data_IF_883793365961
#
_entry.id   IF_883793365961
#
_cell.length_a   1.000
_cell.length_b   1.000
_cell.length_c   1.000
_cell.angle_alpha   90.00
_cell.angle_beta   90.00
_cell.angle_gamma   90.00
#
_symmetry.space_group_name_H-M   'P 1'
#
loop_
_entity.id
_entity.type
_entity.pdbx_description
1 polymer ?
#
# COMPACT_ATOMS: atom_id res chain seq x y z
N UNK A 1 -26.06 10.38 55.38
CA UNK A 1 -27.41 9.95 55.38
C UNK A 1 -27.07 9.70 53.50
N UNK A 2 -26.68 8.36 53.32
CA UNK A 2 -28.35 7.11 52.39
C UNK A 2 -28.73 7.92 51.19
N UNK A 3 -29.06 7.57 50.27
CA UNK A 3 -29.32 6.34 49.73
C UNK A 3 -29.15 5.93 48.14
N UNK A 4 -28.37 4.60 48.30
CA UNK A 4 -28.17 4.03 46.64
C UNK A 4 -29.58 3.94 46.48
N UNK A 5 -29.80 3.71 44.71
CA UNK A 5 -30.49 2.78 44.21
C UNK A 5 -29.93 1.86 42.73
N UNK A 6 -29.38 0.71 43.28
CA UNK A 6 -29.05 -0.45 41.61
C UNK A 6 -30.73 -0.76 41.67
N UNK A 7 -30.39 -1.41 40.34
CA UNK A 7 -31.89 -2.24 39.82
C UNK A 7 -30.73 -3.07 39.13
N UNK A 8 -31.32 -3.93 39.59
CA UNK A 8 -30.79 -5.69 39.19
C UNK A 8 -32.18 -6.23 38.30
N UNK A 9 -31.97 -6.66 36.91
CA UNK A 9 -32.92 -7.61 36.63
C UNK A 9 -32.17 -8.69 35.89
N UNK A 10 -32.30 -9.84 36.55
CA UNK A 10 -31.92 -11.59 36.69
C UNK A 10 -33.28 -12.00 35.14
N UNK A 11 -33.17 -12.28 34.18
CA UNK A 11 -32.11 -13.76 33.76
C UNK A 11 -33.87 -14.74 33.69
N UNK A 12 -33.89 -15.57 32.29
CA UNK A 12 -33.98 -16.22 31.90
C UNK A 12 -34.22 -17.19 30.37
N UNK A 13 -33.46 -17.93 30.69
CA UNK A 13 -33.63 -19.79 30.11
C UNK A 13 -34.03 -19.61 28.89
N UNK A 14 -33.25 -20.73 27.57
CA UNK A 14 -33.82 -21.29 26.84
C UNK A 14 -32.27 -22.24 26.33
N UNK A 15 -32.96 -22.53 27.07
CA UNK A 15 -32.30 -24.72 26.55
C UNK A 15 -32.39 -25.14 25.36
N UNK A 16 -31.12 -26.07 24.46
CA UNK A 16 -31.75 -26.93 23.50
C UNK A 16 -31.44 -26.11 22.37
N UNK A 17 -30.84 -27.42 21.50
CA UNK A 17 -30.27 -28.77 21.55
C UNK A 17 -29.24 -29.40 20.97
N UNK A 18 -28.59 -29.94 21.00
CA UNK A 18 -27.69 -31.03 20.59
C UNK A 18 -28.02 -31.29 19.89
N UNK A 19 -26.88 -31.53 18.14
CA UNK A 19 -27.09 -33.26 17.30
C UNK A 19 -25.55 -32.41 16.54
N UNK A 20 -24.89 -33.98 16.95
CA UNK A 20 -23.47 -33.99 15.72
C UNK A 20 -23.60 -34.90 14.96
N UNK A 21 -23.33 -34.38 13.35
CA UNK A 21 -22.76 -35.47 12.37
C UNK A 21 -22.43 -34.77 11.60
N UNK A 22 -21.28 -34.81 10.75
CA UNK A 22 -19.95 -36.24 10.57
C UNK A 22 -19.91 -35.77 8.91
N UNK A 23 -18.58 -35.94 9.22
CA UNK A 23 -17.51 -35.50 7.71
C UNK A 23 -17.56 -36.98 7.00
N UNK A 24 -18.51 -37.18 5.59
CA UNK A 24 -18.48 -37.72 4.64
C UNK A 24 -18.04 -37.27 3.34
N UNK A 25 -16.64 -37.59 3.11
CA UNK A 25 -16.18 -37.62 1.55
C UNK A 25 -16.92 -38.32 0.60
N UNK A 26 -17.51 -37.60 -0.65
CA UNK A 26 -18.24 -39.32 -1.46
C UNK A 26 -17.31 -38.64 -2.60
N UNK A 27 -16.62 -39.53 -3.00
CA UNK A 27 -16.05 -40.44 -3.92
C UNK A 27 -16.83 -40.66 -4.69
N UNK A 28 -17.42 -40.36 -5.56
CA UNK A 28 -18.08 -41.11 -6.66
C UNK A 28 -17.37 -41.36 -8.57
N UNK A 29 -16.66 -42.12 -8.58
CA UNK A 29 -16.50 -42.35 -9.79
C UNK A 29 -17.73 -42.75 -10.84
N UNK A 30 -18.16 -42.72 -11.72
CA UNK A 30 -19.10 -43.13 -12.74
C UNK A 30 -18.10 -43.06 -13.75
N UNK A 31 -17.85 -44.33 -14.50
CA UNK A 31 -17.38 -44.48 -15.72
C UNK A 31 -18.70 -44.69 -16.41
N UNK A 32 -18.77 -43.81 -17.50
CA UNK A 32 -19.66 -43.71 -18.43
C UNK A 32 -19.29 -43.35 -19.39
N UNK A 33 -18.92 -43.90 -20.90
CA UNK A 33 -18.57 -43.83 -21.65
C UNK A 33 -19.42 -42.93 -22.77
N UNK A 34 -19.52 -41.87 -23.31
CA UNK A 34 -19.99 -41.23 -24.23
C UNK A 34 -19.64 -39.88 -25.00
N UNK A 35 -18.77 -39.89 -25.97
CA UNK A 35 -17.78 -38.90 -26.53
C UNK A 35 -18.70 -39.14 -28.50
N UNK A 36 -19.05 -37.87 -28.99
CA UNK A 36 -18.72 -36.50 -28.58
C UNK A 36 -19.35 -35.78 -29.58
N UNK A 37 -19.70 -34.55 -28.76
CA UNK A 37 -19.94 -33.05 -28.96
C UNK A 37 -19.01 -32.16 -28.88
N UNK A 38 -18.40 -31.88 -29.76
CA UNK A 38 -17.02 -30.76 -29.39
C UNK A 38 -17.86 -29.11 -29.23
N UNK A 39 -17.72 -29.23 -27.41
CA UNK A 39 -18.03 -27.29 -27.05
C UNK A 39 -16.70 -27.07 -27.03
N UNK A 40 -16.11 -26.09 -27.78
CA UNK A 40 -14.63 -25.51 -27.40
C UNK A 40 -14.86 -24.39 -25.97
N UNK A 41 -14.34 -25.21 -25.33
CA UNK A 41 -13.71 -24.37 -24.21
C UNK A 41 -13.17 -23.40 -23.94
N UNK A 42 -13.02 -22.08 -23.53
CA UNK A 42 -11.92 -20.99 -24.31
C UNK A 42 -10.99 -21.19 -23.13
N UNK A 43 -9.84 -21.72 -23.71
CA UNK A 43 -8.53 -21.93 -23.45
C UNK A 43 -8.22 -21.09 -21.93
N UNK A 44 -7.91 -21.63 -20.92
CA UNK A 44 -7.72 -21.43 -19.35
C UNK A 44 -6.15 -20.81 -19.85
N UNK A 45 -6.00 -19.88 -20.38
CA UNK A 45 -4.79 -18.85 -20.25
C UNK A 45 -4.01 -19.01 -18.59
N UNK A 46 -3.57 -19.96 -18.79
CA UNK A 46 -2.17 -20.45 -17.34
C UNK A 46 -1.53 -18.97 -17.75
N UNK A 47 -1.56 -17.66 -17.06
CA UNK A 47 -0.38 -16.63 -16.73
C UNK A 47 0.53 -17.48 -16.61
N UNK A 48 1.60 -17.04 -17.09
CA UNK A 48 2.97 -18.02 -16.92
C UNK A 48 3.55 -17.53 -15.87
N UNK A 49 4.05 -18.02 -14.33
CA UNK A 49 4.29 -17.14 -13.39
C UNK A 49 5.22 -16.21 -13.88
N UNK A 50 5.29 -14.86 -13.29
CA UNK A 50 6.17 -14.07 -13.72
C UNK A 50 7.51 -14.48 -13.41
N UNK A 51 8.70 -14.98 -14.85
CA UNK A 51 9.97 -15.71 -14.13
C UNK A 51 10.13 -15.00 -12.81
N UNK A 52 10.45 -16.35 -12.06
CA UNK A 52 11.09 -16.05 -10.49
C UNK A 52 12.25 -16.45 -10.59
N UNK A 53 13.04 -15.52 -10.65
CA UNK A 53 14.77 -15.55 -10.99
C UNK A 53 14.72 -15.05 -12.18
N UNK A 54 15.71 -13.63 -12.42
CA UNK A 54 16.78 -12.93 -13.15
C UNK A 54 17.53 -12.93 -11.62
N UNK A 55 18.18 -14.02 -10.89
CA UNK A 55 19.60 -13.90 -10.45
C UNK A 55 20.61 -13.80 -11.48
N UNK A 56 20.64 -12.64 -12.47
CA UNK A 56 21.70 -11.96 -12.92
C UNK A 56 22.46 -11.50 -12.55
N UNK A 57 23.79 -11.53 -12.59
CA UNK A 57 24.75 -10.27 -12.09
C UNK A 57 24.78 -9.19 -12.20
N UNK A 58 23.95 -8.33 -13.09
CA UNK A 58 23.70 -7.16 -13.50
C UNK A 58 23.40 -6.30 -12.04
N UNK A 59 24.16 -6.18 -11.23
CA UNK A 59 24.29 -5.56 -10.08
C UNK A 59 23.42 -4.35 -9.76
N UNK A 60 23.99 -3.57 -11.23
CA UNK A 60 23.84 -2.00 -11.19
C UNK A 60 22.40 -1.16 -11.73
N UNK A 61 21.53 -1.59 -11.35
CA UNK A 61 20.66 -0.57 -11.57
C UNK A 61 20.59 0.24 -10.12
N UNK A 62 20.62 1.70 -10.64
CA UNK A 62 21.06 2.25 -9.57
C UNK A 62 19.60 2.91 -9.54
N UNK A 63 18.60 3.13 -8.59
CA UNK A 63 17.71 4.36 -8.42
C UNK A 63 18.41 5.50 -8.68
N UNK A 64 17.53 6.34 -9.22
CA UNK A 64 17.93 7.81 -10.31
C UNK A 64 18.27 8.32 -8.74
N UNK A 65 17.30 8.44 -7.62
CA UNK A 65 17.44 8.87 -6.39
C UNK A 65 18.58 8.86 -5.94
N UNK A 66 19.62 10.16 -5.73
CA UNK A 66 20.56 9.99 -4.65
C UNK A 66 20.27 9.51 -3.04
N UNK A 67 21.09 8.49 -2.59
CA UNK A 67 20.49 8.55 -1.51
C UNK A 67 19.93 7.10 -0.47
N UNK A 68 18.67 7.09 -0.11
CA UNK A 68 18.35 5.64 1.03
C UNK A 68 18.74 4.62 0.89
N UNK A 69 17.53 3.21 0.88
CA UNK A 69 18.09 1.78 0.98
C UNK A 69 17.53 1.17 -0.50
N UNK A 70 17.88 0.92 -1.20
CA UNK A 70 17.66 0.02 -2.28
C UNK A 70 17.11 -1.61 -1.62
N UNK A 71 16.03 -2.00 -2.27
CA UNK A 71 15.71 -3.64 -1.74
C UNK A 71 15.18 -4.45 -3.18
N UNK A 72 15.52 -5.62 -3.33
CA UNK A 72 15.01 -6.21 -4.14
C UNK A 72 13.53 -6.48 -4.26
N UNK A 73 12.90 -6.16 -4.86
CA UNK A 73 11.33 -6.05 -5.22
C UNK A 73 10.71 -7.02 -5.99
N UNK A 74 9.53 -7.77 -5.81
CA UNK A 74 9.13 -8.67 -6.03
C UNK A 74 7.71 -8.37 -6.65
N UNK A 75 7.11 -8.37 -7.89
CA UNK A 75 5.98 -8.11 -7.91
C UNK A 75 5.06 -9.22 -7.84
N UNK A 76 4.01 -8.86 -7.54
CA UNK A 76 2.84 -10.31 -6.92
C UNK A 76 2.72 -11.05 -8.87
N UNK A 77 2.56 -10.29 -9.70
CA UNK A 77 2.29 -10.89 -11.11
C UNK A 77 2.49 -9.49 -12.32
N UNK A 78 2.99 -10.51 -13.02
CA UNK A 78 3.15 -9.58 -14.34
C UNK A 78 2.14 -8.71 -14.55
N UNK A 79 1.16 -9.25 -14.78
CA UNK A 79 -0.70 -9.01 -14.54
C UNK A 79 -1.28 -7.70 -13.77
N UNK A 80 -0.65 -7.30 -12.90
CA UNK A 80 -0.98 -6.41 -11.37
C UNK A 80 0.16 -5.11 -11.98
N UNK A 81 1.45 -5.66 -12.46
CA UNK A 81 2.51 -4.59 -12.59
C UNK A 81 2.12 -4.23 -13.92
N UNK A 82 1.15 -4.35 -14.97
CA UNK A 82 1.16 -3.82 -15.54
C UNK A 82 0.03 -2.79 -15.78
N UNK A 83 -1.08 -3.50 -14.51
CA UNK A 83 -1.78 -2.22 -14.62
C UNK A 83 -1.55 -1.07 -13.57
N UNK A 84 -0.38 -1.56 -13.01
CA UNK A 84 0.20 -0.27 -12.17
C UNK A 84 1.08 0.36 -13.12
N UNK A 85 1.75 0.04 -14.41
CA UNK A 85 2.27 0.82 -15.18
C UNK A 85 1.15 1.53 -15.97
N UNK A 86 0.30 1.22 -16.55
CA UNK A 86 -0.73 1.62 -17.34
C UNK A 86 -0.25 2.64 -18.91
N UNK A 87 0.98 3.20 -18.59
CA UNK A 87 1.11 4.04 -19.62
C UNK A 87 1.91 3.12 -20.92
N UNK A 88 2.57 2.16 -20.99
CA UNK A 88 2.72 1.39 -21.63
C UNK A 88 2.37 -0.03 -21.30
N UNK A 89 2.57 -1.38 -22.38
CA UNK A 89 2.50 -2.10 -22.04
C UNK A 89 4.14 -3.07 -21.91
N UNK A 90 4.01 -3.68 -20.98
CA UNK A 90 5.33 -4.32 -20.16
C UNK A 90 5.96 -5.43 -21.03
N UNK A 91 6.63 -5.35 -21.33
CA UNK A 91 7.57 -7.09 -22.13
C UNK A 91 8.45 -7.60 -22.08
N UNK A 92 8.72 -8.65 -20.85
CA UNK A 92 9.09 -9.37 -20.10
C UNK A 92 10.24 -8.44 -19.14
N UNK A 93 9.68 -7.68 -18.03
CA UNK A 93 10.36 -6.21 -17.68
C UNK A 93 11.10 -7.45 -16.54
N UNK A 94 12.37 -6.68 -16.15
CA UNK A 94 12.99 -7.69 -15.27
C UNK A 94 14.14 -6.56 -14.32
N UNK A 95 15.00 -6.93 -13.21
CA UNK A 95 15.50 -6.30 -12.16
C UNK A 95 14.36 -5.44 -11.10
N UNK A 96 13.33 -6.06 -11.24
CA UNK A 96 12.92 -4.94 -10.08
C UNK A 96 13.28 -4.27 -8.78
N UNK A 97 13.33 -3.09 -8.53
CA UNK A 97 13.97 -2.63 -6.90
C UNK A 97 12.71 -2.00 -6.43
N UNK A 98 13.03 -1.46 -5.29
CA UNK A 98 12.18 -0.55 -4.94
C UNK A 98 13.32 0.41 -4.02
N UNK A 99 13.66 1.09 -4.08
CA UNK A 99 14.36 2.68 -2.88
C UNK A 99 13.31 3.05 -2.01
N UNK A 100 13.86 3.19 -0.85
CA UNK A 100 13.33 4.00 0.11
C UNK A 100 14.47 5.28 -0.01
N UNK A 101 13.69 6.45 0.11
CA UNK A 101 14.62 7.50 0.85
C UNK A 101 13.85 8.75 1.80
N UNK A 102 13.73 8.47 2.88
CA UNK A 102 12.80 9.17 3.90
C UNK A 102 13.41 9.86 4.99
N UNK A 103 13.21 11.43 5.26
CA UNK A 103 13.90 12.42 6.02
C UNK A 103 12.50 12.02 6.78
N UNK A 104 13.35 12.77 8.49
CA UNK A 104 12.38 12.83 9.75
C UNK A 104 11.74 14.49 9.13
N UNK A 105 10.97 15.16 9.24
CA UNK A 105 10.40 16.22 8.97
C UNK A 105 10.27 17.26 10.26
N UNK A 106 9.45 16.37 10.91
CA UNK A 106 8.71 16.55 12.44
C UNK A 106 8.99 15.43 13.10
N UNK A 107 8.44 15.61 14.78
CA UNK A 107 8.72 14.26 15.58
C UNK A 107 8.04 13.59 15.11
N UNK A 108 8.53 12.34 14.82
CA UNK A 108 8.33 10.95 14.76
C UNK A 108 7.06 11.13 13.00
N UNK A 109 7.19 11.96 12.08
CA UNK A 109 6.68 11.94 10.88
C UNK A 109 7.85 12.37 9.70
N UNK A 110 7.97 11.64 8.90
CA UNK A 110 8.32 11.08 7.34
C UNK A 110 7.50 11.37 6.25
N UNK A 111 9.00 12.24 5.31
CA UNK A 111 8.59 12.74 4.07
C UNK A 111 9.87 12.11 3.06
N UNK A 112 9.61 12.45 2.24
CA UNK A 112 10.68 12.36 0.62
C UNK A 112 10.29 11.26 0.08
N UNK A 113 11.08 10.44 -0.02
CA UNK A 113 10.72 10.30 -1.97
C UNK A 113 10.63 7.84 -1.75
N UNK A 114 9.87 7.52 -2.32
CA UNK A 114 9.69 6.09 -2.93
C UNK A 114 10.40 5.92 -4.41
N UNK A 115 10.98 5.02 -4.30
CA UNK A 115 10.97 5.04 -6.16
C UNK A 115 10.90 3.29 -6.04
N UNK A 116 10.40 2.64 -7.59
CA UNK A 116 10.32 1.66 -7.46
C UNK A 116 10.56 1.10 -9.48
N UNK A 117 11.58 0.71 -9.60
CA UNK A 117 12.35 0.82 -10.81
C UNK A 117 12.30 -0.55 -11.13
N UNK A 118 12.43 -0.76 -12.64
CA UNK A 118 12.42 -2.20 -13.30
C UNK A 118 13.40 -1.88 -15.08
N UNK A 119 13.53 -3.08 -15.61
CA UNK A 119 14.33 -2.41 -16.74
C UNK A 119 13.39 -3.80 -17.77
N UNK A 120 12.87 -2.60 -18.82
CA UNK A 120 11.91 -3.25 -20.20
C UNK A 120 12.56 -3.29 -21.10
N UNK A 121 12.49 -4.37 -22.20
CA UNK A 121 13.55 -4.13 -23.38
C UNK A 121 14.70 -3.46 -23.21
N UNK A 122 15.64 -3.83 -22.59
CA UNK A 122 16.72 -2.98 -21.65
C UNK A 122 16.77 -1.54 -21.64
N UNK A 123 15.72 -0.90 -21.55
CA UNK A 123 15.77 0.39 -20.90
C UNK A 123 15.20 0.54 -19.25
N UNK A 124 15.69 1.30 -18.51
CA UNK A 124 15.19 1.64 -17.10
C UNK A 124 13.84 2.32 -16.91
N UNK A 125 13.20 1.82 -16.12
CA UNK A 125 11.84 2.87 -15.50
C UNK A 125 12.21 2.96 -14.42
N UNK A 126 11.36 4.36 -14.13
CA UNK A 126 11.62 4.92 -12.73
C UNK A 126 9.87 5.13 -12.61
N UNK A 127 9.22 4.56 -11.28
CA UNK A 127 7.98 5.57 -10.67
C UNK A 127 8.35 6.14 -9.24
N UNK A 128 8.83 7.32 -9.63
CA UNK A 128 8.99 8.09 -8.51
C UNK A 128 8.01 8.88 -7.66
N UNK A 129 8.03 8.64 -6.26
CA UNK A 129 6.06 8.66 -5.56
C UNK A 129 6.47 9.57 -4.49
N UNK A 130 5.79 10.49 -3.99
CA UNK A 130 6.70 11.46 -3.32
C UNK A 130 5.86 12.28 -2.02
N UNK A 131 5.82 11.93 -0.56
CA UNK A 131 5.23 12.91 0.39
C UNK A 131 6.10 13.88 0.62
N UNK A 132 5.87 15.59 0.26
CA UNK A 132 6.18 16.31 0.65
C UNK A 132 6.60 16.46 2.27
N UNK A 133 7.47 17.54 2.14
CA UNK A 133 8.04 18.04 3.31
C UNK A 133 7.74 19.42 3.84
N UNK A 134 6.45 19.58 3.45
CA UNK A 134 5.90 21.17 3.76
C UNK A 134 4.70 21.07 4.36
N UNK A 135 4.23 22.02 4.10
CA UNK A 135 2.63 21.84 4.85
C UNK A 135 0.82 21.92 4.04
N UNK A 136 0.03 21.37 4.22
CA UNK A 136 -0.67 21.74 3.17
C UNK A 136 -1.24 23.46 3.21
N UNK A 137 -1.27 24.15 1.90
CA UNK A 137 -1.74 25.06 1.76
C UNK A 137 -3.42 25.21 2.20
N UNK A 138 -3.30 26.68 3.13
CA UNK A 138 -4.64 27.20 4.19
C UNK A 138 -5.50 27.44 2.83
N UNK A 139 -6.45 27.05 3.27
CA UNK A 139 -7.55 27.75 2.16
C UNK A 139 -9.29 27.60 3.15
N UNK A 140 -9.89 28.46 2.57
CA UNK A 140 -11.23 28.31 3.25
C UNK A 140 -12.15 27.47 3.00
N UNK A 141 -13.06 26.61 4.41
CA UNK A 141 -13.74 25.67 4.22
C UNK A 141 -12.88 24.04 4.13
N UNK A 142 -11.65 24.14 4.37
CA UNK A 142 -10.94 22.84 3.65
C UNK A 142 -10.62 22.27 4.89
N UNK A 143 -10.92 21.08 5.24
CA UNK A 143 -10.11 20.11 6.37
C UNK A 143 -8.60 20.46 6.13
N UNK A 144 -7.54 20.08 7.12
CA UNK A 144 -6.25 19.40 7.50
C UNK A 144 -5.41 21.04 6.76
N UNK A 145 -6.02 22.36 6.89
CA UNK A 145 -5.74 23.40 6.52
C UNK A 145 -3.71 23.20 7.53
N UNK A 146 -2.53 23.93 6.99
CA UNK A 146 -1.12 23.61 7.93
C UNK A 146 -0.95 22.58 8.22
N UNK A 147 -1.85 21.26 7.67
CA UNK A 147 -1.41 19.71 8.15
C UNK A 147 -0.01 19.70 7.61
N UNK A 148 0.68 18.99 8.06
CA UNK A 148 2.25 18.54 7.33
C UNK A 148 1.72 17.38 6.36
N UNK A 149 2.50 17.65 5.46
CA UNK A 149 2.37 16.82 4.15
C UNK A 149 2.29 15.45 3.89
N UNK A 150 3.46 15.18 5.68
CA UNK A 150 3.43 13.31 5.56
C UNK A 150 2.79 13.10 6.54
N UNK A 151 2.03 14.62 7.10
CA UNK A 151 1.11 13.22 8.63
C UNK A 151 0.71 12.46 8.84
N UNK A 152 0.22 11.57 7.75
CA UNK A 152 -0.01 9.89 7.52
C UNK A 152 1.75 8.90 7.26
N UNK A 153 2.90 9.90 7.57
CA UNK A 153 3.87 9.04 7.65
C UNK A 153 4.58 8.52 8.62
N UNK A 154 4.06 7.37 9.53
CA UNK A 154 4.92 7.43 10.79
C UNK A 154 4.88 6.12 11.39
N UNK A 155 5.84 5.42 11.87
CA UNK A 155 5.95 4.55 12.42
C UNK A 155 4.48 4.10 14.16
N UNK A 156 4.21 3.15 14.37
CA UNK A 156 3.34 2.78 15.13
C UNK A 156 3.39 1.62 15.68
N UNK A 157 2.83 1.25 16.87
CA UNK A 157 2.79 0.17 17.04
C UNK A 157 1.37 -0.98 16.81
N UNK A 158 1.38 -1.69 16.25
CA UNK A 158 0.26 -2.83 15.76
C UNK A 158 0.97 -4.50 16.41
N UNK A 159 -0.11 -5.02 17.03
CA UNK A 159 0.20 -6.30 17.73
C UNK A 159 1.67 -6.19 18.39
N UNK A 160 1.66 -5.45 18.96
CA UNK A 160 3.39 -4.95 19.64
C UNK A 160 4.55 -5.63 18.70
N UNK A 161 4.34 -5.03 17.74
CA UNK A 161 4.97 -4.70 16.41
C UNK A 161 5.35 -3.21 16.05
N UNK A 162 6.66 -2.96 16.28
CA UNK A 162 6.82 -1.45 15.54
C UNK A 162 6.77 -1.42 14.18
N UNK A 163 5.78 -0.43 13.25
CA UNK A 163 5.57 -0.91 12.18
C UNK A 163 5.73 0.48 11.33
N UNK A 164 5.77 1.00 10.38
CA UNK A 164 5.57 2.02 9.44
C UNK A 164 4.61 1.50 8.34
N UNK A 165 3.63 2.94 8.08
CA UNK A 165 3.29 3.04 7.10
C UNK A 165 2.92 4.45 6.32
N UNK A 166 2.87 4.53 5.14
CA UNK A 166 3.04 5.39 4.87
C UNK A 166 2.40 6.14 2.96
N UNK A 167 1.74 7.07 2.84
CA UNK A 167 1.24 7.78 1.67
C UNK A 167 2.29 8.37 0.83
N UNK A 168 1.92 8.07 -0.84
CA UNK A 168 3.09 8.92 -1.10
C UNK A 168 2.26 9.04 -2.82
N UNK A 169 2.78 10.16 -3.74
CA UNK A 169 2.07 10.33 -5.12
C UNK A 169 2.76 10.48 -5.75
N UNK A 170 2.09 10.33 -7.16
CA UNK A 170 3.60 10.95 -8.60
C UNK A 170 1.44 11.67 -9.26
N UNK A 171 2.28 11.95 -10.44
CA UNK A 171 1.28 12.28 -11.24
C UNK A 171 0.28 11.35 -12.21
N UNK A 172 0.37 10.19 -11.63
CA UNK A 172 -0.17 8.95 -11.91
C UNK A 172 -1.03 7.84 -11.14
N UNK A 173 -0.84 7.99 -10.05
CA UNK A 173 -1.48 7.53 -8.76
C UNK A 173 -0.56 7.68 -7.67
N UNK A 174 -1.25 6.93 -6.81
CA UNK A 174 -0.44 7.02 -5.52
C UNK A 174 -0.17 5.77 -4.72
N UNK A 175 0.68 5.83 -3.55
CA UNK A 175 1.51 4.30 -3.38
C UNK A 175 0.85 4.27 -1.94
N UNK A 176 0.78 3.15 -1.24
CA UNK A 176 1.08 2.76 0.33
C UNK A 176 1.93 2.17 0.57
N UNK A 177 2.82 2.70 1.38
CA UNK A 177 4.27 1.87 1.42
C UNK A 177 3.80 1.25 2.85
N UNK A 178 4.08 -0.06 3.31
CA UNK A 178 3.72 -1.01 4.70
C UNK A 178 5.24 -1.49 5.23
N UNK A 179 5.58 -0.90 5.67
CA UNK A 179 6.82 -2.00 6.61
C UNK A 179 6.87 -2.55 7.95
N UNK A 180 7.01 -3.91 8.16
CA UNK A 180 7.01 -4.50 9.08
C UNK A 180 8.46 -4.86 9.34
N UNK A 181 8.83 -6.11 10.78
CA UNK A 181 10.56 -6.16 11.40
C UNK A 181 10.55 -7.96 10.21
N UNK A 182 11.57 -7.93 10.03
CA UNK A 182 11.98 -9.17 8.94
C UNK A 182 11.81 -10.13 10.51
N UNK A 183 12.50 -9.84 11.97
CA UNK A 183 12.53 -10.42 13.21
C UNK A 183 11.98 -9.79 14.09
N UNK A 184 11.04 -10.63 15.06
CA UNK A 184 10.37 -9.80 15.94
C UNK A 184 11.21 -8.81 16.73
N UNK A 185 10.88 -7.41 16.63
CA UNK A 185 11.50 -6.34 17.28
C UNK A 185 11.28 -6.70 18.73
N UNK A 186 12.77 -6.32 19.61
CA UNK A 186 12.51 -5.86 21.20
C UNK A 186 11.40 -5.22 21.53
N UNK A 187 10.33 -5.68 21.94
CA UNK A 187 9.38 -4.55 22.24
C UNK A 187 10.25 -2.76 22.97
N UNK A 188 9.66 -2.16 21.94
CA UNK A 188 10.04 -0.80 22.33
C UNK A 188 8.85 0.02 22.27
N UNK A 189 8.86 1.23 22.98
CA UNK A 189 7.13 1.96 23.00
C UNK A 189 7.09 2.81 21.49
N UNK A 190 6.54 3.15 21.54
CA UNK A 190 5.90 4.39 20.83
C UNK A 190 6.89 5.20 20.54
N UNK A 191 8.20 5.05 20.22
CA UNK A 191 9.17 5.91 19.69
C UNK A 191 10.29 4.94 18.67
N UNK A 192 10.32 5.44 17.83
CA UNK A 192 11.90 5.57 16.78
C UNK A 192 11.98 4.07 15.87
N UNK A 193 12.24 3.81 15.18
CA UNK A 193 12.78 2.15 14.29
C UNK A 193 14.43 2.17 14.93
N UNK A 194 13.70 0.83 15.39
CA UNK A 194 15.42 0.18 15.96
C UNK A 194 17.09 0.30 14.69
N UNK A 195 17.05 1.60 14.49
CA UNK A 195 18.24 1.72 13.34
C UNK A 195 19.18 0.21 12.94
N UNK A 196 19.42 -0.49 13.65
CA UNK A 196 20.21 -1.92 13.37
C UNK A 196 19.00 -3.09 12.69
N UNK A 197 18.35 -2.64 12.48
CA UNK A 197 17.00 -3.78 12.33
C UNK A 197 16.44 -4.02 10.57
N UNK A 198 16.27 -4.51 10.22
CA UNK A 198 16.00 -4.90 8.83
C UNK A 198 14.48 -5.46 8.48
N UNK A 199 13.73 -4.54 7.88
CA UNK A 199 12.62 -4.40 7.82
C UNK A 199 11.89 -5.51 5.89
N UNK A 200 11.13 -6.09 5.84
CA UNK A 200 10.30 -6.35 5.16
C UNK A 200 9.38 -5.71 4.96
N UNK A 201 8.63 -5.01 3.82
CA UNK A 201 7.55 -4.15 3.13
C UNK A 201 6.88 -4.62 1.89
N UNK A 202 5.70 -4.41 1.95
CA UNK A 202 4.43 -4.36 0.92
C UNK A 202 4.48 -2.94 0.21
N UNK A 203 4.06 -2.51 -1.24
CA UNK A 203 3.99 -1.36 -1.95
C UNK A 203 2.48 -2.05 -2.24
N UNK A 204 1.16 -1.23 -2.21
CA UNK A 204 0.23 -0.98 -2.74
C UNK A 204 0.19 0.42 -3.43
N UNK A 205 -0.44 0.18 -4.83
CA UNK A 205 -0.92 1.08 -5.65
C UNK A 205 -2.49 1.68 -5.63
N UNK A 206 -2.84 2.98 -6.15
CA UNK A 206 -4.16 3.45 -7.07
C UNK A 206 -3.45 4.01 -7.65
N UNK A 207 -4.10 3.93 -8.97
CA UNK A 207 -3.76 4.91 -10.71
C UNK A 207 -4.91 5.64 -10.42
N UNK A 208 -4.79 7.00 -10.56
CA UNK A 208 -6.11 7.91 -11.15
C UNK A 208 -6.71 7.64 -12.22
N UNK A 209 -7.65 8.33 -12.09
CA UNK A 209 -8.85 7.88 -13.80
C UNK A 209 -8.11 8.58 -14.59
N UNK A 210 -7.24 10.08 -14.41
CA UNK A 210 -6.43 10.79 -15.37
C UNK A 210 -5.34 10.92 -14.63
N UNK A 211 -4.41 11.06 -15.34
CA UNK A 211 -3.04 11.93 -14.44
C UNK A 211 -3.62 13.31 -14.48
N UNK A 212 -2.85 13.29 -13.04
CA UNK A 212 -3.15 14.80 -12.33
C UNK A 212 -1.87 15.93 -12.85
N UNK A 213 -2.35 16.55 -14.00
CA UNK A 213 -1.83 17.39 -14.59
C UNK A 213 -1.91 18.58 -13.48
N UNK A 214 -0.02 19.20 -13.10
CA UNK A 214 -0.18 20.11 -12.17
C UNK A 214 -0.93 21.42 -12.32
N UNK A 215 -1.21 21.49 -13.79
CA UNK A 215 -1.51 22.58 -14.79
C UNK A 215 -3.00 22.61 -15.27
N UNK A 216 -4.09 21.35 -15.42
CA UNK A 216 -4.93 20.88 -16.20
C UNK A 216 -6.37 21.29 -15.22
N UNK A 217 -7.29 22.00 -16.67
CA UNK A 217 -8.90 22.41 -15.91
C UNK A 217 -9.70 22.02 -15.21
N UNK A 218 -9.43 20.16 -14.83
CA UNK A 218 -10.51 19.10 -14.90
C UNK A 218 -11.25 18.93 -13.42
N UNK A 219 -11.08 19.37 -12.05
CA UNK A 219 -12.13 19.35 -11.04
C UNK A 219 -12.70 20.11 -10.71
N UNK A 220 -13.98 20.48 -11.16
CA UNK A 220 -15.02 21.56 -10.55
C UNK A 220 -15.14 20.91 -8.78
N UNK A 221 -14.76 21.91 -8.23
CA UNK A 221 -15.09 22.20 -6.98
C UNK A 221 -15.95 21.68 -6.54
N UNK A 222 -16.46 20.73 -5.83
CA UNK A 222 -17.25 20.61 -4.90
C UNK A 222 -17.49 21.40 -3.48
N UNK A 223 -17.42 22.70 -3.55
CA UNK A 223 -18.02 23.17 -2.72
C UNK A 223 -17.43 24.79 -2.18
N UNK A 224 -17.54 25.36 -3.64
CA UNK A 224 -16.97 26.79 -3.80
C UNK A 224 -15.78 26.99 -2.86
N UNK A 225 -14.77 26.33 -3.10
CA UNK A 225 -13.25 26.73 -3.28
C UNK A 225 -12.78 26.78 -4.27
N UNK A 226 -12.04 27.76 -4.52
CA UNK A 226 -11.61 27.80 -5.96
C UNK A 226 -10.22 26.92 -6.39
N UNK A 227 -10.69 26.51 -7.16
CA UNK A 227 -10.12 24.90 -7.96
C UNK A 227 -8.44 25.12 -8.13
N UNK A 228 -7.76 26.30 -7.44
CA UNK A 228 -6.59 25.84 -6.95
C UNK A 228 -6.04 24.98 -6.31
N UNK A 229 -6.87 25.51 -5.17
CA UNK A 229 -6.72 24.75 -3.99
C UNK A 229 -6.49 23.46 -3.27
N UNK A 230 -7.38 22.40 -3.91
CA UNK A 230 -6.95 21.25 -3.96
C UNK A 230 -6.12 20.31 -4.84
N UNK A 231 -5.91 21.26 -6.16
CA UNK A 231 -4.42 20.86 -6.67
C UNK A 231 -3.10 20.93 -5.94
N UNK A 232 -3.41 22.17 -5.02
CA UNK A 232 -1.99 22.29 -3.76
C UNK A 232 -1.77 21.48 -2.73
N UNK A 233 -2.18 20.02 -2.74
CA UNK A 233 -2.57 19.07 -1.47
C UNK A 233 -2.71 17.66 -2.40
N UNK A 234 -1.68 16.78 -1.18
CA UNK A 234 -1.75 15.50 -2.04
C UNK A 234 -3.03 14.61 -1.52
N UNK A 235 -3.01 13.79 -2.35
CA UNK A 235 -4.06 12.72 -2.48
C UNK A 235 -5.01 12.55 -1.15
N UNK A 236 -4.10 11.78 -0.75
CA UNK A 236 -4.64 11.75 0.84
C UNK A 236 -5.33 12.72 1.55
N UNK A 237 -5.22 13.92 1.41
CA UNK A 237 -6.00 15.06 1.84
C UNK A 237 -7.35 15.43 1.14
N UNK A 238 -7.45 14.59 -0.33
CA UNK A 238 -8.54 14.99 -1.29
C UNK A 238 -10.08 13.77 -0.92
N UNK A 239 -11.03 14.51 -0.25
CA UNK A 239 -11.83 13.71 0.06
C UNK A 239 -13.02 13.56 -0.67
N UNK A 240 -13.25 14.26 -1.78
CA UNK A 240 -14.02 13.37 -2.78
C UNK A 240 -13.40 13.36 -4.64
N UNK A 241 -13.74 12.94 -5.67
CA UNK A 241 -13.60 12.22 -6.66
C UNK A 241 -12.12 11.50 -7.30
N UNK A 242 -11.42 11.61 -8.47
CA UNK A 242 -10.61 10.49 -8.98
C UNK A 242 -9.77 10.46 -8.73
N UNK A 243 -9.14 11.44 -7.54
CA UNK A 243 -7.42 11.66 -6.70
C UNK A 243 -7.68 11.68 -5.80
N UNK A 244 -9.21 10.80 -4.85
CA UNK A 244 -9.07 10.57 -3.54
C UNK A 244 -8.38 9.15 -3.55
N UNK A 245 -7.19 8.80 -2.26
CA UNK A 245 -6.39 7.65 -1.89
C UNK A 245 -6.16 7.63 -0.73
N UNK A 246 -7.18 8.31 -0.25
CA UNK A 246 -7.74 8.03 1.66
C UNK A 246 -7.78 6.34 1.52
N UNK A 247 -7.06 6.37 3.20
CA UNK A 247 -7.18 4.98 3.09
C UNK A 247 -7.43 4.94 5.15
N UNK A 248 -8.37 4.78 5.44
CA UNK A 248 -8.85 4.83 6.60
C UNK A 248 -7.77 4.12 7.35
N UNK A 249 -7.81 3.16 7.20
CA UNK A 249 -6.90 2.33 8.17
C UNK A 249 -5.34 2.48 8.21
N UNK A 250 -5.15 3.21 7.25
CA UNK A 250 -3.61 3.92 6.93
C UNK A 250 -3.73 4.90 7.92
N UNK A 251 -4.34 5.91 7.62
CA UNK A 251 -4.22 7.12 8.36
C UNK A 251 -4.68 6.71 9.78
N UNK A 252 -5.72 6.09 10.38
CA UNK A 252 -5.65 5.82 12.06
C UNK A 252 -5.00 4.99 12.34
N UNK A 253 -3.87 4.32 11.34
CA UNK A 253 -2.89 3.19 11.80
C UNK A 253 -3.38 1.86 12.56
N UNK A 254 -4.51 1.62 11.96
CA UNK A 254 -5.17 -0.14 12.53
C UNK A 254 -5.09 -1.09 11.68
N UNK A 255 -3.84 -1.22 10.54
CA UNK A 255 -3.62 -2.27 9.47
C UNK A 255 -2.56 -1.72 8.72
N UNK A 256 -1.74 -2.94 8.04
CA UNK A 256 -0.87 -2.69 7.45
C UNK A 256 -1.04 -2.58 5.76
N UNK A 257 -2.30 -2.95 5.40
CA UNK A 257 -3.07 -3.05 4.70
C UNK A 257 -3.98 -1.68 4.38
N UNK A 258 -4.08 -1.44 3.17
CA UNK A 258 -5.17 -0.32 2.77
C UNK A 258 -7.12 -0.67 2.74
N UNK A 259 -7.91 -0.33 3.39
CA UNK A 259 -9.04 -1.09 3.25
C UNK A 259 -9.35 -1.12 1.99
N UNK A 260 -10.26 -2.42 1.55
CA UNK A 260 -10.87 -2.68 0.06
C UNK A 260 -11.49 -1.64 -0.44
N UNK A 261 -12.39 -0.90 0.59
CA UNK A 261 -13.05 0.38 0.26
C UNK A 261 -11.81 1.66 -0.73
N UNK A 262 -10.59 2.01 0.00
CA UNK A 262 -9.96 2.70 -0.44
C UNK A 262 -9.55 2.48 -2.23
N UNK A 263 -9.58 1.62 -2.85
CA UNK A 263 -9.28 1.11 -4.08
C UNK A 263 -7.79 0.76 -4.51
N UNK A 264 -7.00 0.39 -3.38
CA UNK A 264 -5.46 0.05 -3.52
C UNK A 264 -5.27 -1.43 -3.78
N UNK A 265 -4.87 -2.28 -4.83
CA UNK A 265 -4.29 -3.40 -5.15
C UNK A 265 -2.83 -3.75 -4.90
N UNK A 266 -2.58 -4.40 -4.25
CA UNK A 266 -1.17 -5.00 -3.59
C UNK A 266 -0.49 -5.33 -4.95
N UNK A 267 0.98 -4.38 -5.09
CA UNK A 267 1.92 -4.74 -6.24
C UNK A 267 2.72 -5.79 -6.06
N UNK A 268 3.59 -6.01 -4.88
CA UNK A 268 4.87 -6.71 -4.46
C UNK A 268 5.15 -6.48 -3.39
N UNK A 269 6.10 -7.22 -2.93
CA UNK A 269 6.81 -7.36 -1.50
C UNK A 269 8.49 -6.89 -1.88
N UNK A 270 8.69 -6.88 -0.93
CA UNK A 270 10.23 -6.71 -0.73
C UNK A 270 11.18 -7.03 0.47
N UNK A 271 12.72 -7.20 0.86
CA UNK A 271 13.10 -7.78 2.38
C UNK A 271 14.39 -7.45 2.11
N UNK A 272 15.00 -7.16 3.31
CA UNK A 272 16.26 -6.47 3.69
C UNK A 272 16.33 -4.89 3.65
N UNK A 273 15.25 -4.48 3.73
CA UNK A 273 15.02 -2.66 3.57
C UNK A 273 16.02 -2.50 5.08
N UNK A 274 17.38 -1.65 4.68
CA UNK A 274 17.84 -0.83 5.93
C UNK A 274 17.07 0.57 6.17
N UNK A 275 16.13 0.09 7.81
CA UNK A 275 15.77 1.78 8.33
C UNK A 275 16.61 2.23 8.31
N UNK A 276 18.02 2.44 9.04
CA UNK A 276 19.38 3.03 8.77
C UNK A 276 19.18 3.90 7.55
N UNK A 277 19.66 3.79 6.66
CA UNK A 277 19.73 3.96 5.11
C UNK A 277 18.29 4.93 4.61
N UNK A 278 17.78 4.45 4.80
CA UNK A 278 15.95 4.52 3.94
C UNK A 278 15.63 5.34 4.60
N UNK A 279 15.41 5.56 5.91
CA UNK A 279 14.45 6.81 6.85
C UNK A 279 15.89 8.14 7.06
N UNK A 280 17.10 8.11 6.53
CA UNK A 280 18.31 8.77 6.66
C UNK A 280 18.41 9.31 8.28
N UNK A 281 18.28 8.06 9.06
CA UNK A 281 18.71 8.01 10.41
C UNK A 281 20.33 7.79 10.87
N UNK A 282 20.51 9.01 12.28
CA UNK A 282 21.54 8.88 12.17
C UNK A 282 22.02 7.88 13.46
#
# INVERSE_FOLDING_TARGET
>A
MKTTQLITLTMALGMMGLMSVGCSKSKSQSNDNNAPTQATVPAVIIDPPAPIGATGPNTSLTPTTNGGATAVFIPNSLTVMNKYVATHPLNAPTNFRVNVNLSQVESGRYAGQVTISYIDNGMQFDGIFQSGTGRNLSAARMYDNDALESAYNYWFNLSNRLVFTGQFEDSYGAIVLSLEPEKAASTGGDADPIAASTYKGTVYFKNFTAPRNTDGPWYQSYGGAPQSYERARHCWFVYLGPYDCRSGEIQQKTALAPGAGAGYTALGTFTGLSIKNGFNIQ
#
